data_IF_737993661420
#
_entry.id   IF_737993661420
#
_cell.length_a   1.000
_cell.length_b   1.000
_cell.length_c   1.000
_cell.angle_alpha   90.00
_cell.angle_beta   90.00
_cell.angle_gamma   90.00
#
_symmetry.space_group_name_H-M   'P 1'
#
loop_
_entity.id
_entity.type
_entity.pdbx_description
1 polymer ?
#
# COMPACT_ATOMS: atom_id res chain seq x y z
N UNK A 1 -28.02 26.04 -39.05
CA UNK A 1 -27.00 24.54 -38.70
C UNK A 1 -26.52 24.84 -37.57
N UNK A 2 -27.35 24.28 -36.28
CA UNK A 2 -26.84 24.50 -35.13
C UNK A 2 -25.26 23.56 -34.63
N UNK A 3 -24.12 24.05 -34.11
CA UNK A 3 -23.31 22.68 -33.16
C UNK A 3 -24.03 22.37 -32.43
N UNK A 4 -24.52 21.81 -31.90
CA UNK A 4 -24.72 20.91 -30.84
C UNK A 4 -23.60 21.00 -29.90
N UNK A 5 -23.39 22.01 -28.98
CA UNK A 5 -22.52 22.13 -27.88
C UNK A 5 -22.53 20.32 -27.11
N UNK A 6 -21.68 19.76 -27.53
CA UNK A 6 -21.95 18.27 -26.58
C UNK A 6 -21.22 18.72 -24.84
N UNK A 7 -21.65 18.85 -24.43
CA UNK A 7 -21.48 18.84 -23.27
C UNK A 7 -21.27 18.25 -22.24
N UNK A 8 -19.67 17.79 -22.72
CA UNK A 8 -18.97 17.01 -21.61
C UNK A 8 -18.23 17.45 -20.11
N UNK A 9 -18.60 16.68 -19.48
CA UNK A 9 -18.77 17.02 -17.74
C UNK A 9 -17.29 17.66 -17.43
N UNK A 10 -16.73 18.25 -16.66
CA UNK A 10 -15.81 18.94 -16.09
C UNK A 10 -14.57 17.83 -15.52
N UNK A 11 -13.50 17.79 -16.40
CA UNK A 11 -12.35 16.89 -16.25
C UNK A 11 -11.81 18.48 -15.26
N UNK A 12 -11.37 18.50 -14.04
CA UNK A 12 -10.38 18.45 -13.07
C UNK A 12 -9.39 18.40 -13.53
N UNK A 13 -8.30 19.45 -14.03
CA UNK A 13 -6.32 18.90 -14.16
C UNK A 13 -5.95 19.14 -12.85
N UNK A 14 -5.28 17.72 -13.29
CA UNK A 14 -4.55 16.89 -11.98
C UNK A 14 -3.33 18.03 -12.07
N UNK A 15 -2.96 18.72 -10.65
CA UNK A 15 -1.51 19.27 -10.61
C UNK A 15 -0.54 18.09 -11.17
N UNK A 16 0.59 18.58 -11.47
CA UNK A 16 1.59 18.28 -12.19
C UNK A 16 2.30 17.09 -11.15
N UNK A 17 2.34 17.66 -9.91
CA UNK A 17 2.54 16.35 -8.74
C UNK A 17 1.17 15.03 -8.22
N UNK A 18 0.06 15.60 -8.78
CA UNK A 18 -0.99 14.86 -8.77
C UNK A 18 -0.85 13.29 -9.84
N UNK A 19 -0.28 13.89 -10.90
CA UNK A 19 -0.32 13.24 -12.15
C UNK A 19 0.94 12.60 -12.07
N UNK A 20 2.11 12.84 -11.52
CA UNK A 20 3.46 12.34 -11.38
C UNK A 20 3.07 11.05 -9.85
N UNK A 21 2.58 11.45 -9.27
CA UNK A 21 2.18 10.72 -8.05
C UNK A 21 1.24 9.42 -8.63
N UNK A 22 0.75 9.33 -9.57
CA UNK A 22 -0.42 8.72 -10.34
C UNK A 22 0.01 7.73 -11.49
N UNK A 23 1.23 8.72 -11.68
CA UNK A 23 1.83 7.74 -12.80
C UNK A 23 3.10 6.95 -12.01
N UNK A 24 3.53 7.28 -11.10
CA UNK A 24 4.31 6.24 -10.07
C UNK A 24 3.86 5.40 -9.11
N UNK A 25 2.15 5.39 -9.24
CA UNK A 25 1.51 4.51 -8.90
C UNK A 25 1.23 3.28 -9.59
N UNK A 26 0.75 3.68 -10.43
CA UNK A 26 0.50 3.17 -12.13
C UNK A 26 1.80 1.94 -12.11
N UNK A 27 2.85 2.33 -12.32
CA UNK A 27 4.21 2.16 -12.49
C UNK A 27 4.83 0.76 -11.49
N UNK A 28 3.67 0.83 -10.27
CA UNK A 28 3.82 0.04 -9.04
C UNK A 28 3.38 -1.20 -9.38
N UNK A 29 1.89 -0.81 -9.69
CA UNK A 29 1.20 -1.72 -9.82
C UNK A 29 1.17 -2.69 -11.29
N UNK A 30 1.93 -1.77 -11.82
CA UNK A 30 2.52 -2.71 -13.60
C UNK A 30 3.38 -3.94 -12.85
N UNK A 31 4.41 -3.21 -11.53
CA UNK A 31 5.40 -3.90 -11.04
C UNK A 31 4.68 -5.15 -10.63
N UNK A 32 3.84 -5.08 -9.62
CA UNK A 32 3.13 -5.99 -8.48
C UNK A 32 2.37 -6.74 -9.64
N UNK A 33 1.80 -6.50 -10.92
CA UNK A 33 1.04 -7.44 -11.55
C UNK A 33 2.01 -8.55 -11.98
N UNK A 34 3.22 -8.05 -12.87
CA UNK A 34 3.77 -8.72 -13.49
C UNK A 34 4.97 -9.58 -12.64
N UNK A 35 5.30 -9.06 -11.52
CA UNK A 35 6.10 -9.85 -10.33
C UNK A 35 5.78 -10.80 -9.11
N UNK A 36 4.27 -10.79 -9.16
CA UNK A 36 3.77 -11.03 -8.00
C UNK A 36 2.03 -12.18 -8.46
N UNK A 37 1.85 -11.62 -10.36
CA UNK A 37 0.59 -11.70 -10.73
C UNK A 37 -0.62 -11.25 -9.91
N UNK A 38 -0.45 -10.02 -8.93
CA UNK A 38 -1.48 -9.28 -8.44
C UNK A 38 -2.15 -8.33 -9.88
N UNK A 39 -3.50 -8.58 -9.84
CA UNK A 39 -4.26 -7.79 -10.33
C UNK A 39 -5.06 -6.92 -9.62
N UNK A 40 -4.92 -5.77 -9.77
CA UNK A 40 -5.93 -4.82 -9.13
C UNK A 40 -7.34 -4.56 -9.45
N UNK A 41 -8.12 -4.74 -9.21
CA UNK A 41 -9.52 -4.84 -9.79
C UNK A 41 -10.06 -3.45 -9.10
N UNK A 42 -9.99 -2.16 -9.23
CA UNK A 42 -11.01 -1.22 -8.50
C UNK A 42 -12.75 -1.44 -8.35
N UNK A 43 -13.22 -2.42 -8.94
CA UNK A 43 -14.78 -2.83 -9.09
C UNK A 43 -14.85 -3.90 -8.35
N UNK A 44 -13.84 -4.29 -7.66
CA UNK A 44 -13.57 -5.83 -6.63
C UNK A 44 -13.94 -5.16 -5.05
N UNK A 45 -14.32 -6.39 -5.02
CA UNK A 45 -14.99 -6.05 -2.70
C UNK A 45 -13.78 -5.32 -2.63
N UNK A 46 -14.27 -5.32 -1.08
CA UNK A 46 -13.60 -3.84 -0.20
C UNK A 46 -12.01 -4.60 0.06
N UNK A 47 -12.30 -5.92 0.45
CA UNK A 47 -11.18 -6.42 1.52
C UNK A 47 -9.92 -7.25 0.21
N UNK A 48 -10.44 -7.35 -0.87
CA UNK A 48 -9.76 -7.42 -2.38
C UNK A 48 -8.93 -6.07 -2.35
N UNK A 49 -9.23 -5.20 -2.63
CA UNK A 49 -8.40 -3.67 -2.41
C UNK A 49 -7.20 -3.62 -0.99
N UNK A 50 -7.30 -4.14 0.03
CA UNK A 50 -6.47 -4.00 1.27
C UNK A 50 -5.49 -4.41 0.70
N UNK A 51 -4.54 -5.92 0.02
CA UNK A 51 -3.39 -5.26 -0.41
C UNK A 51 -2.71 -4.21 -0.61
N UNK A 52 -3.14 -3.62 -1.81
CA UNK A 52 -2.65 -2.63 -2.12
C UNK A 52 -2.15 -1.24 -1.46
N UNK A 53 -3.17 -1.40 -0.47
CA UNK A 53 -2.58 -0.42 0.79
C UNK A 53 -1.29 -0.73 1.55
N UNK A 54 -1.48 -2.08 1.85
CA UNK A 54 -0.16 -2.94 2.15
C UNK A 54 1.12 -3.03 1.35
N UNK A 55 1.24 -3.45 0.12
CA UNK A 55 2.36 -3.23 -0.66
C UNK A 55 2.93 -1.46 -0.69
N UNK A 56 2.10 -0.81 -0.91
CA UNK A 56 2.55 0.43 -0.88
C UNK A 56 3.34 0.79 0.10
N UNK A 57 2.68 0.68 1.32
CA UNK A 57 2.98 1.36 2.91
C UNK A 57 4.49 0.24 2.67
N UNK A 58 4.70 -0.62 2.75
CA UNK A 58 5.72 -1.65 2.67
C UNK A 58 6.93 -1.12 1.48
N UNK A 59 6.94 -0.95 0.86
CA UNK A 59 7.65 -0.85 -0.76
C UNK A 59 8.35 0.95 -0.05
N UNK A 60 7.54 1.41 0.94
CA UNK A 60 8.63 3.13 1.17
C UNK A 60 9.76 2.58 2.18
N UNK A 61 9.35 1.31 2.95
CA UNK A 61 10.50 0.88 3.75
C UNK A 61 12.12 0.43 3.06
N UNK A 62 11.81 0.23 1.67
CA UNK A 62 12.19 -0.44 0.65
C UNK A 62 12.75 0.47 -0.18
N UNK A 63 12.45 1.48 -0.20
CA UNK A 63 13.41 2.50 -0.76
C UNK A 63 11.94 3.40 -2.40
N UNK A 64 10.82 2.81 -2.42
CA UNK A 64 9.89 3.08 -3.06
C UNK A 64 8.51 3.94 -2.06
N UNK A 65 9.06 5.36 -1.85
CA UNK A 65 7.73 5.88 -1.25
C UNK A 65 7.03 7.15 -1.84
N UNK A 66 5.85 7.03 -2.10
CA UNK A 66 5.22 7.46 -3.25
C UNK A 66 4.47 8.97 -2.03
N UNK A 67 4.78 9.05 -1.07
CA UNK A 67 4.33 10.46 -0.34
C UNK A 67 2.85 10.68 0.38
N UNK A 68 2.64 8.89 0.35
CA UNK A 68 1.48 8.52 0.85
C UNK A 68 1.41 8.75 2.44
N UNK A 69 0.11 9.41 3.39
CA UNK A 69 0.57 9.20 4.30
C UNK A 69 -0.66 8.39 4.99
N UNK A 70 -0.30 7.39 5.89
CA UNK A 70 -0.89 6.21 6.84
C UNK A 70 -1.45 6.24 7.86
N UNK A 71 -2.61 5.88 8.20
CA UNK A 71 -2.94 5.22 9.14
C UNK A 71 -3.39 4.15 9.71
N UNK A 72 -3.06 3.85 11.16
CA UNK A 72 -3.65 2.80 11.47
C UNK A 72 -5.24 2.40 11.86
N UNK A 73 -5.17 1.69 10.79
CA UNK A 73 -6.81 1.20 10.98
C UNK A 73 -7.10 -0.15 11.02
N UNK A 74 -8.65 -0.39 10.85
CA UNK A 74 -9.19 -1.87 11.46
C UNK A 74 -8.48 -2.57 10.94
N UNK A 75 -8.15 -2.58 9.39
CA UNK A 75 -7.55 -3.73 8.44
C UNK A 75 -5.86 -3.33 8.42
N UNK A 76 -5.14 -2.35 9.55
CA UNK A 76 -3.80 -2.12 9.65
C UNK A 76 -3.89 -0.82 8.94
N UNK A 77 -2.61 -0.53 7.98
CA UNK A 77 -2.09 0.82 7.71
C UNK A 77 -3.07 1.42 6.53
N UNK A 78 -3.60 2.67 6.60
CA UNK A 78 -4.54 2.65 5.09
C UNK A 78 -4.42 4.46 4.56
N UNK A 79 -4.66 4.46 3.53
CA UNK A 79 -4.30 5.68 3.15
C UNK A 79 -5.57 6.40 2.42
N UNK A 80 -6.26 6.91 2.76
CA UNK A 80 -7.75 7.61 2.12
C UNK A 80 -6.90 8.49 0.63
N UNK A 81 -6.08 8.93 0.57
CA UNK A 81 -4.96 9.46 -0.65
C UNK A 81 -5.03 8.68 -1.30
N UNK A 82 -4.02 7.65 -1.44
CA UNK A 82 -4.12 6.05 -2.15
C UNK A 82 -5.18 5.67 -2.51
N UNK A 83 -5.89 5.50 -1.37
CA UNK A 83 -7.76 5.23 -2.20
C UNK A 83 -7.84 5.98 -3.46
N UNK A 84 -8.34 7.31 -3.00
CA UNK A 84 -8.72 8.33 -4.57
C UNK A 84 -7.85 7.66 -5.32
N UNK A 85 -6.71 8.03 -5.36
CA UNK A 85 -5.69 7.94 -6.20
C UNK A 85 -5.74 6.62 -6.95
N UNK A 86 -5.71 4.98 -7.02
CA UNK A 86 -6.33 3.88 -7.45
C UNK A 86 -7.72 3.94 -7.96
N UNK A 87 -8.84 4.73 -7.33
CA UNK A 87 -9.66 4.65 -8.45
C UNK A 87 -9.84 5.67 -8.95
N UNK A 88 -8.89 6.96 -9.13
CA UNK A 88 -8.97 7.89 -10.54
C UNK A 88 -8.04 7.21 -11.38
N UNK A 89 -7.15 6.18 -10.97
CA UNK A 89 -6.63 5.53 -12.12
C UNK A 89 -7.53 4.54 -12.61
N UNK A 90 -8.37 3.48 -12.06
CA UNK A 90 -9.25 3.19 -12.71
C UNK A 90 -10.54 3.74 -13.32
N UNK A 91 -10.54 4.70 -13.43
CA UNK A 91 -11.63 5.77 -13.89
C UNK A 91 -11.23 6.67 -14.64
N UNK A 92 -9.85 6.56 -14.99
CA UNK A 92 -9.25 7.23 -16.37
C UNK A 92 -8.83 6.29 -17.38
N UNK A 93 -8.48 5.45 -17.05
CA UNK A 93 -7.67 4.01 -17.87
C UNK A 93 -5.87 4.20 -18.33
N UNK A 94 -6.04 5.57 -19.37
CA UNK A 94 -4.80 5.71 -19.82
C UNK A 94 -4.02 6.77 -19.08
N UNK A 95 -3.16 6.70 -17.91
CA UNK A 95 -1.96 6.33 -17.43
C UNK A 95 -0.71 6.30 -17.76
N UNK A 96 0.22 6.77 -18.66
CA UNK A 96 0.93 6.00 -18.83
C UNK A 96 2.05 6.08 -17.39
N UNK A 97 2.26 4.42 -17.18
CA UNK A 97 3.33 4.15 -15.97
C UNK A 97 4.63 5.40 -16.43
N UNK A 98 5.05 5.62 -14.69
CA UNK A 98 6.69 5.84 -14.64
C UNK A 98 7.51 4.97 -14.56
N UNK A 99 8.80 5.10 -14.77
CA UNK A 99 9.33 3.94 -14.45
C UNK A 99 9.51 3.83 -12.70
N UNK A 100 10.38 2.63 -12.11
CA UNK A 100 10.13 2.62 -10.88
C UNK A 100 11.62 3.58 -10.73
N UNK A 101 11.99 4.04 -9.22
CA UNK A 101 13.37 4.62 -9.03
C UNK A 101 14.46 3.48 -8.77
N UNK A 102 15.44 4.01 -9.58
CA UNK A 102 16.59 3.20 -9.30
C UNK A 102 16.90 2.75 -7.94
N UNK A 103 16.38 3.37 -6.90
CA UNK A 103 17.05 3.28 -5.57
C UNK A 103 15.73 1.98 -4.69
N UNK A 104 14.85 1.68 -5.77
CA UNK A 104 13.92 0.72 -4.94
C UNK A 104 14.58 -0.41 -5.21
N UNK A 105 14.53 -1.27 -3.46
CA UNK A 105 14.67 -2.79 -3.44
C UNK A 105 13.95 -3.48 -4.18
N UNK A 106 13.59 -3.95 -5.83
CA UNK A 106 12.43 -4.61 -6.35
C UNK A 106 12.61 -6.66 -5.47
N UNK A 107 14.13 -7.01 -5.64
CA UNK A 107 13.99 -8.11 -5.44
C UNK A 107 14.02 -8.13 -4.02
N UNK A 108 14.49 -7.51 -3.07
CA UNK A 108 14.29 -7.44 -1.42
C UNK A 108 12.76 -7.22 -1.43
N UNK A 109 12.17 -6.69 -2.02
CA UNK A 109 10.38 -6.30 -1.65
C UNK A 109 9.88 -7.43 -2.27
N UNK A 110 10.13 -8.39 -3.23
CA UNK A 110 9.23 -9.28 -3.88
C UNK A 110 9.42 -10.78 -2.99
N UNK A 111 10.91 -10.54 -2.26
CA UNK A 111 11.43 -11.59 -1.57
C UNK A 111 10.97 -11.77 -0.16
N UNK A 112 10.12 -10.13 0.46
CA UNK A 112 9.46 -9.77 1.21
C UNK A 112 7.90 -10.58 1.46
N UNK A 113 7.34 -10.01 -0.08
CA UNK A 113 5.67 -9.85 -0.09
C UNK A 113 5.52 -11.72 -0.66
N UNK A 114 6.52 -12.28 -1.57
CA UNK A 114 6.04 -13.03 -2.32
C UNK A 114 5.38 -14.07 -1.64
N UNK A 115 4.63 -14.53 -1.98
CA UNK A 115 3.57 -15.90 -1.55
C UNK A 115 2.67 -15.62 -0.11
N UNK A 116 3.04 -14.01 0.65
CA UNK A 116 2.40 -13.39 1.55
C UNK A 116 0.76 -13.91 1.24
N UNK A 117 -0.20 -14.31 2.63
CA UNK A 117 -1.58 -13.67 2.08
C UNK A 117 -1.86 -12.52 3.09
N UNK A 118 -3.56 -12.17 2.85
CA UNK A 118 -3.47 -10.69 3.68
C UNK A 118 -3.39 -10.96 4.76
N UNK A 119 -3.62 -11.86 5.82
CA UNK A 119 -3.33 -11.49 7.29
C UNK A 119 -1.88 -11.73 7.34
N UNK A 120 -0.91 -12.25 6.64
CA UNK A 120 0.43 -11.66 7.09
C UNK A 120 0.38 -10.22 6.64
N UNK A 121 -0.31 -9.70 5.49
CA UNK A 121 0.27 -8.00 5.21
C UNK A 121 -0.58 -7.19 5.50
N UNK A 122 -1.80 -7.41 6.25
CA UNK A 122 -2.48 -6.58 7.47
C UNK A 122 -1.52 -6.71 8.98
N UNK A 123 -0.78 -7.53 9.29
CA UNK A 123 -0.18 -7.86 10.64
C UNK A 123 1.16 -7.68 10.58
N UNK A 124 1.99 -7.92 9.20
CA UNK A 124 3.52 -6.92 9.29
C UNK A 124 3.13 -5.81 8.95
N UNK A 125 2.39 -5.49 7.92
CA UNK A 125 2.52 -3.75 7.98
C UNK A 125 2.01 -2.64 9.02
N UNK A 126 1.14 -3.30 9.99
CA UNK A 126 0.61 -2.60 11.15
C UNK A 126 1.63 -2.37 12.79
N UNK A 127 2.50 -3.69 11.98
CA UNK A 127 3.99 -3.75 13.39
C UNK A 127 4.52 -2.62 13.14
N UNK A 128 4.88 -2.49 11.50
CA UNK A 128 5.78 -1.58 11.26
C UNK A 128 5.11 -0.17 11.46
N UNK A 129 3.63 -0.25 11.35
CA UNK A 129 3.26 1.07 11.64
C UNK A 129 3.43 1.45 13.21
N UNK A 130 3.06 0.38 14.25
CA UNK A 130 2.58 0.92 15.26
C UNK A 130 4.74 1.28 16.09
N UNK A 131 5.16 0.24 15.06
CA UNK A 131 7.07 1.02 15.99
C UNK A 131 7.27 2.32 15.44
N UNK A 132 6.48 2.98 13.91
CA UNK A 132 7.08 4.13 13.99
C UNK A 132 6.38 5.19 14.80
N UNK A 133 4.90 5.13 14.89
CA UNK A 133 4.39 5.82 15.72
C UNK A 133 4.07 5.41 17.13
N UNK A 134 5.27 5.05 18.38
CA UNK A 134 5.92 4.55 19.11
C UNK A 134 6.81 3.92 19.50
N UNK A 135 7.90 4.77 18.79
CA UNK A 135 9.37 4.71 18.79
C UNK A 135 9.59 3.98 20.09
N UNK A 136 10.44 3.04 19.89
CA UNK A 136 10.94 2.24 21.18
C UNK A 136 9.93 1.34 21.68
N UNK A 137 8.79 1.23 21.94
CA UNK A 137 7.84 0.51 22.11
C UNK A 137 8.04 -1.18 22.03
N UNK A 138 7.79 -1.76 23.31
CA UNK A 138 7.93 -3.00 23.51
C UNK A 138 7.12 -3.91 22.55
N UNK A 139 8.03 -5.21 22.15
CA UNK A 139 6.76 -6.08 21.75
C UNK A 139 5.79 -6.74 22.56
N UNK A 140 5.61 -6.25 23.83
CA UNK A 140 4.22 -6.75 24.56
C UNK A 140 3.55 -5.50 24.04
N UNK A 141 3.85 -4.24 24.53
CA UNK A 141 2.81 -3.28 24.59
C UNK A 141 2.24 -2.77 22.65
N UNK A 142 3.19 -3.30 21.82
CA UNK A 142 3.20 -3.40 20.69
C UNK A 142 1.84 -4.60 20.08
N UNK A 143 1.80 -5.70 20.36
CA UNK A 143 0.84 -6.75 20.48
C UNK A 143 -0.90 -6.46 21.41
N UNK A 144 0.02 -5.48 22.49
CA UNK A 144 -1.15 -4.67 23.00
C UNK A 144 -2.22 -3.64 22.05
N UNK A 145 -1.60 -3.47 21.67
CA UNK A 145 -2.34 -2.02 20.82
C UNK A 145 -2.78 -2.60 19.93
N UNK A 146 -2.09 -3.55 18.99
CA UNK A 146 -2.80 -4.45 17.77
C UNK A 146 -3.93 -5.11 17.91
N UNK A 147 -3.94 -6.37 19.20
CA UNK A 147 -5.15 -6.55 20.07
C UNK A 147 -6.30 -6.05 20.09
N UNK A 148 -6.18 -4.76 20.32
CA UNK A 148 -7.72 -3.82 20.33
C UNK A 148 -8.11 -4.03 19.11
N UNK A 149 -7.22 -3.61 17.96
CA UNK A 149 -8.21 -3.47 16.64
C UNK A 149 -8.44 -5.32 16.35
N UNK A 150 -7.40 -5.57 16.37
CA UNK A 150 -7.57 -7.55 15.65
C UNK A 150 -6.92 -8.68 16.86
N UNK A 151 -8.53 -8.69 17.54
CA UNK A 151 -8.77 -9.65 18.87
C UNK A 151 -8.06 -10.61 18.17
N UNK A 152 -8.34 -11.41 17.19
CA UNK A 152 -8.09 -12.49 16.67
C UNK A 152 -6.19 -13.22 16.24
N UNK A 153 -5.92 -12.29 16.38
CA UNK A 153 -4.06 -11.82 16.28
C UNK A 153 -3.48 -12.48 17.28
N UNK A 154 -3.34 -13.55 17.21
CA UNK A 154 -2.70 -14.50 18.59
C UNK A 154 -0.67 -14.04 18.30
N UNK A 155 -0.26 -14.37 19.95
CA UNK A 155 0.88 -14.47 20.44
C UNK A 155 1.99 -14.97 19.05
N UNK A 156 1.77 -16.15 19.11
CA UNK A 156 2.57 -16.94 18.14
C UNK A 156 2.57 -16.29 16.59
N UNK A 157 1.54 -15.79 15.91
CA UNK A 157 1.64 -15.73 14.90
C UNK A 157 2.07 -14.07 14.78
N UNK A 158 2.38 -13.49 16.33
CA UNK A 158 2.61 -11.84 16.07
C UNK A 158 4.02 -12.01 16.41
N UNK A 159 4.75 -12.98 17.17
CA UNK A 159 6.22 -13.08 17.51
C UNK A 159 6.67 -13.52 16.23
N UNK A 160 6.35 -14.96 15.53
CA UNK A 160 6.71 -14.98 13.79
C UNK A 160 7.23 -14.07 13.32
N UNK A 161 5.95 -13.28 12.93
CA UNK A 161 5.78 -12.11 12.17
C UNK A 161 7.19 -10.92 12.27
N UNK A 162 7.38 -10.74 13.88
CA UNK A 162 7.99 -10.05 14.33
C UNK A 162 9.88 -10.30 14.06
N UNK A 163 9.84 -11.56 14.02
CA UNK A 163 11.17 -12.53 14.23
C UNK A 163 11.68 -11.83 12.53
N UNK A 164 10.13 -12.27 11.44
CA UNK A 164 10.79 -12.61 10.29
C UNK A 164 11.30 -10.84 9.73
N UNK A 165 10.92 -9.76 10.33
CA UNK A 165 10.74 -8.51 9.65
C UNK A 165 11.72 -7.86 10.03
N UNK A 166 12.76 -8.37 11.67
CA UNK A 166 13.75 -7.94 12.53
C UNK A 166 14.65 -8.53 11.63
N UNK A 167 14.46 -10.06 11.31
CA UNK A 167 15.51 -10.54 10.37
C UNK A 167 15.85 -10.06 9.38
N UNK A 168 15.10 -9.44 8.69
CA UNK A 168 15.10 -8.08 7.90
C UNK A 168 15.67 -6.65 8.22
N UNK A 169 15.63 -6.53 9.16
CA UNK A 169 16.01 -5.11 9.44
C UNK A 169 14.81 -4.18 9.30
N UNK A 170 13.36 -4.54 8.95
CA UNK A 170 12.47 -3.43 8.89
C UNK A 170 11.67 -2.55 10.23
N UNK A 171 12.65 -3.63 11.15
CA UNK A 171 11.88 -3.39 12.68
C UNK A 171 13.08 -3.33 13.49
N UNK A 172 13.22 -2.81 14.82
CA UNK A 172 13.68 -2.42 16.02
C UNK A 172 14.21 -4.42 16.51
#
# INVERSE_FOLDING_TARGET
MVFGMLHIPGWRRLSSEALERLRALAGFMRFLEEGLGYRFRAEEEFEKRLPLQKYVFLARRLGLDLGYRFTLYLYGPYSPALANDYYELARRGDISPAPLPDGFDLEGFLALVGGRDATWLEVASSIILVEELYPGISEEDAYGVLKLSKPWLDKPLFAEICGELRGRGLIG
#
